data_IF_725168396079
#
_entry.id   IF_725168396079
#
_cell.length_a   1.000
_cell.length_b   1.000
_cell.length_c   1.000
_cell.angle_alpha   90.00
_cell.angle_beta   90.00
_cell.angle_gamma   90.00
#
_symmetry.space_group_name_H-M   'P 1'
#
loop_
_entity.id
_entity.type
_entity.pdbx_description
1 polymer ?
#
# COMPACT_ATOMS: atom_id res chain seq x y z
N UNK A 1 -11.01 28.27 -2.96
CA UNK A 1 -11.39 27.66 -4.57
C UNK A 1 -9.54 26.80 -4.76
N UNK A 2 -8.57 27.25 -4.33
CA UNK A 2 -7.73 27.06 -4.68
C UNK A 2 -7.27 25.37 -3.73
N UNK A 3 -7.72 25.57 -2.71
CA UNK A 3 -7.47 24.09 -1.97
C UNK A 3 -8.15 22.62 -2.26
N UNK A 4 -9.02 23.01 -2.42
CA UNK A 4 -9.94 21.43 -2.81
C UNK A 4 -8.77 21.05 -4.14
N UNK A 5 -8.73 21.79 -5.41
CA UNK A 5 -8.06 22.09 -6.42
C UNK A 5 -6.56 21.08 -6.44
N UNK A 6 -6.29 21.77 -5.07
CA UNK A 6 -4.68 21.26 -4.71
C UNK A 6 -4.82 19.83 -3.83
N UNK A 7 -6.05 19.52 -3.14
CA UNK A 7 -6.55 18.33 -2.19
C UNK A 7 -6.27 16.92 -3.55
N UNK A 8 -7.46 17.68 -4.66
CA UNK A 8 -7.47 16.95 -5.45
C UNK A 8 -6.25 16.11 -6.43
N UNK A 9 -5.26 17.15 -6.95
CA UNK A 9 -3.95 16.84 -7.35
C UNK A 9 -3.48 16.10 -6.53
N UNK A 10 -3.45 16.37 -5.10
CA UNK A 10 -2.10 15.26 -4.51
C UNK A 10 -2.90 14.05 -4.25
N UNK A 11 -4.09 13.74 -4.00
CA UNK A 11 -5.20 12.86 -3.93
C UNK A 11 -5.10 11.49 -5.51
N UNK A 12 -4.92 12.38 -6.86
CA UNK A 12 -4.25 11.79 -7.86
C UNK A 12 -2.75 11.56 -7.67
N UNK A 13 -2.40 12.46 -7.38
CA UNK A 13 -0.80 11.55 -7.51
C UNK A 13 -0.32 10.52 -6.15
N UNK A 14 -1.27 10.65 -4.93
CA UNK A 14 -1.19 9.66 -4.33
C UNK A 14 -1.47 8.33 -4.46
N UNK A 15 -2.84 7.94 -5.81
CA UNK A 15 -3.27 6.85 -6.66
C UNK A 15 -2.39 6.11 -7.63
N UNK A 16 -1.70 7.75 -8.08
CA UNK A 16 -0.97 7.35 -9.47
C UNK A 16 0.50 6.86 -8.83
N UNK A 17 1.18 7.33 -7.46
CA UNK A 17 2.35 6.92 -6.87
C UNK A 17 1.76 4.93 -6.18
N UNK A 18 0.56 4.45 -5.48
CA UNK A 18 0.18 3.81 -5.26
C UNK A 18 0.50 2.83 -6.25
N UNK A 19 -0.73 3.17 -7.49
CA UNK A 19 0.12 2.15 -8.51
C UNK A 19 1.07 1.62 -9.40
N UNK A 20 2.03 2.64 -9.16
CA UNK A 20 3.52 2.96 -9.73
C UNK A 20 3.94 1.88 -8.75
N UNK A 21 3.80 1.83 -7.12
CA UNK A 21 4.40 1.21 -6.53
C UNK A 21 3.66 -0.64 -6.65
N UNK A 22 2.34 -0.36 -7.01
CA UNK A 22 2.36 -2.28 -7.72
C UNK A 22 2.89 -2.72 -8.72
N UNK A 23 2.90 -1.62 -9.63
CA UNK A 23 3.69 -1.88 -11.42
C UNK A 23 5.03 -2.30 -10.89
N UNK A 24 5.64 -1.49 -10.33
CA UNK A 24 7.24 -1.62 -10.13
C UNK A 24 7.54 -1.79 -9.15
N UNK A 25 7.62 -2.02 -7.96
CA UNK A 25 8.01 -2.59 -6.47
C UNK A 25 7.61 -4.20 -6.53
N UNK A 26 8.71 -4.55 -6.06
CA UNK A 26 9.95 -4.41 -5.89
C UNK A 26 10.68 -5.31 -6.82
N UNK A 27 11.43 -3.97 -8.16
CA UNK A 27 11.99 -3.79 -9.12
C UNK A 27 13.29 -4.79 -8.43
N UNK A 28 14.36 -6.26 -9.54
CA UNK A 28 14.74 -7.34 -8.92
C UNK A 28 16.29 -6.69 -8.09
N UNK A 29 16.40 -5.79 -8.90
CA UNK A 29 17.81 -5.30 -8.44
C UNK A 29 18.06 -4.99 -7.03
N UNK A 30 16.85 -3.67 -6.61
CA UNK A 30 16.26 -3.34 -5.41
C UNK A 30 16.07 -4.51 -4.50
N UNK A 31 15.36 -5.85 -4.72
CA UNK A 31 15.44 -6.62 -4.34
C UNK A 31 16.66 -7.24 -3.34
N UNK A 32 17.68 -7.99 -4.30
CA UNK A 32 18.31 -8.33 -3.91
C UNK A 32 19.62 -7.23 -3.49
N UNK A 33 19.69 -5.81 -3.52
CA UNK A 33 19.81 -4.97 -2.81
C UNK A 33 20.10 -4.49 -1.51
N UNK A 34 18.40 -5.22 -0.67
CA UNK A 34 18.07 -5.05 0.09
C UNK A 34 18.07 -6.45 0.35
N UNK A 35 18.63 -7.45 -0.15
CA UNK A 35 18.92 -8.97 0.30
C UNK A 35 20.09 -8.56 1.06
N UNK A 36 21.05 -8.37 -0.11
CA UNK A 36 22.47 -8.21 0.45
C UNK A 36 22.51 -7.50 1.46
N UNK A 37 22.07 -5.98 1.91
CA UNK A 37 22.15 -5.27 2.93
C UNK A 37 21.65 -6.04 4.49
N UNK A 38 20.13 -5.96 4.24
CA UNK A 38 19.64 -6.48 5.35
C UNK A 38 18.85 -8.23 5.99
N UNK A 39 20.01 -8.85 5.04
CA UNK A 39 19.82 -10.41 5.13
C UNK A 39 18.72 -11.06 4.56
N UNK A 40 18.68 -12.15 4.23
CA UNK A 40 17.23 -13.34 3.90
C UNK A 40 16.05 -13.18 4.63
N UNK A 41 16.52 -13.36 6.04
CA UNK A 41 15.54 -12.91 7.54
C UNK A 41 14.43 -11.77 7.44
N UNK A 42 15.40 -10.48 7.18
CA UNK A 42 14.67 -9.46 6.95
C UNK A 42 13.89 -9.18 6.03
N UNK A 43 14.13 -9.84 4.59
CA UNK A 43 13.43 -9.76 3.72
C UNK A 43 12.10 -10.55 3.61
N UNK A 44 12.36 -11.95 4.13
CA UNK A 44 11.45 -12.47 4.61
C UNK A 44 10.10 -12.05 5.51
N UNK A 45 10.60 -11.52 6.95
CA UNK A 45 9.42 -11.16 7.94
C UNK A 45 9.21 -9.64 7.37
N UNK A 46 10.03 -8.92 6.72
CA UNK A 46 9.44 -7.50 5.54
C UNK A 46 7.85 -8.07 4.80
N UNK A 47 8.68 -9.50 3.94
CA UNK A 47 7.03 -9.76 3.22
C UNK A 47 5.88 -10.15 3.82
N UNK A 48 6.35 -11.21 4.73
CA UNK A 48 5.40 -11.92 6.09
C UNK A 48 4.22 -10.51 6.32
N UNK A 49 4.78 -9.22 7.16
CA UNK A 49 4.38 -7.93 6.80
C UNK A 49 3.78 -7.21 5.85
N UNK A 50 3.64 -7.34 5.09
CA UNK A 50 3.39 -6.91 3.68
C UNK A 50 2.13 -7.88 3.09
N UNK A 51 1.90 -9.37 3.92
CA UNK A 51 1.08 -10.53 3.30
C UNK A 51 0.50 -10.02 4.21
N UNK A 52 0.41 -10.20 5.52
CA UNK A 52 -0.42 -9.80 6.57
C UNK A 52 -1.40 -8.45 6.56
N UNK A 53 -0.77 -7.32 5.79
CA UNK A 53 -1.63 -6.37 5.30
C UNK A 53 -2.55 -6.23 3.85
N UNK A 54 -1.97 -7.32 3.06
CA UNK A 54 -2.58 -7.76 1.83
C UNK A 54 -3.88 -8.42 2.39
N UNK A 55 -3.83 -9.00 3.65
CA UNK A 55 -5.50 -9.84 4.13
C UNK A 55 -6.43 -8.77 4.70
N UNK A 56 -5.40 -8.00 5.14
CA UNK A 56 -6.28 -6.98 6.27
C UNK A 56 -7.87 -6.01 5.36
N UNK A 57 -8.83 -6.16 5.94
CA UNK A 57 -9.63 -5.32 5.47
C UNK A 57 -9.97 -3.97 6.02
N UNK A 58 -9.03 -3.79 6.63
CA UNK A 58 -9.17 -2.18 7.39
C UNK A 58 -9.62 -1.47 6.78
N UNK A 59 -8.36 -1.37 5.38
CA UNK A 59 -8.49 -0.14 4.12
C UNK A 59 -9.75 0.22 3.68
N UNK A 60 -10.59 -1.00 3.17
CA UNK A 60 -12.03 -1.18 2.84
C UNK A 60 -12.89 -0.23 3.98
N UNK A 61 -12.96 -0.76 5.14
CA UNK A 61 -13.87 -0.31 6.40
C UNK A 61 -13.30 1.32 6.70
N UNK A 62 -12.55 1.64 6.48
CA UNK A 62 -11.97 3.26 6.52
C UNK A 62 -12.36 3.77 4.92
N UNK A 63 -12.10 3.18 3.77
CA UNK A 63 -12.77 3.74 2.45
C UNK A 63 -14.31 3.99 2.81
N UNK A 64 -14.85 3.10 3.12
CA UNK A 64 -16.59 3.09 3.40
C UNK A 64 -16.86 4.28 4.33
N UNK A 65 -16.19 4.03 5.18
CA UNK A 65 -16.61 5.24 6.71
C UNK A 65 -16.36 6.33 6.24
N UNK A 66 -15.18 6.47 5.11
CA UNK A 66 -14.72 7.83 4.66
C UNK A 66 -15.87 8.29 3.80
N UNK A 67 -16.53 7.25 2.81
CA UNK A 67 -17.51 7.64 1.68
C UNK A 67 -18.99 7.71 2.62
N UNK A 68 -19.00 7.48 4.15
CA UNK A 68 -20.43 7.68 4.47
C UNK A 68 -20.67 8.98 4.66
N UNK A 69 -19.52 9.53 5.63
CA UNK A 69 -19.15 10.87 6.07
C UNK A 69 -19.03 11.59 4.96
N UNK A 70 -18.73 11.93 4.12
CA UNK A 70 -18.71 12.55 2.50
C UNK A 70 -20.20 12.50 1.97
N UNK A 71 -20.65 11.41 2.14
CA UNK A 71 -22.16 11.65 2.09
C UNK A 71 -23.28 12.65 3.05
N UNK A 72 -23.15 11.94 3.76
CA UNK A 72 -23.63 12.75 4.99
C UNK A 72 -23.02 14.37 5.17
N UNK A 73 -22.32 14.59 4.60
CA UNK A 73 -21.76 15.96 4.56
C UNK A 73 -22.48 16.65 3.08
N UNK A 74 -22.50 16.15 2.00
CA UNK A 74 -23.08 16.19 0.78
C UNK A 74 -24.11 16.66 0.92
N UNK A 75 -25.33 15.54 1.99
CA UNK A 75 -26.45 15.92 2.34
C UNK A 75 -26.97 16.97 2.78
N UNK A 76 -25.77 17.20 4.18
CA UNK A 76 -26.03 18.50 4.74
C UNK A 76 -25.90 20.08 3.69
N UNK A 77 -24.75 19.57 2.85
CA UNK A 77 -24.91 20.97 2.19
C UNK A 77 -25.88 21.21 0.89
N UNK A 78 -26.48 20.16 0.58
CA UNK A 78 -27.52 20.29 -0.40
C UNK A 78 -28.73 21.03 0.08
N UNK A 79 -28.78 21.15 1.27
CA UNK A 79 -29.68 21.90 1.85
C UNK A 79 -29.24 24.00 1.99
N UNK A 80 -27.64 24.08 1.77
CA UNK A 80 -27.53 25.80 1.55
C UNK A 80 -27.21 25.74 0.23
N UNK A 81 -27.58 27.01 -0.30
CA UNK A 81 -27.51 27.64 -1.73
C UNK A 81 -26.27 27.79 -2.22
N UNK A 82 -25.40 26.57 -2.52
CA UNK A 82 -24.48 26.47 -2.48
C UNK A 82 -24.17 25.79 -4.20
N UNK A 83 -23.42 26.10 -5.06
CA UNK A 83 -23.04 25.82 -6.32
C UNK A 83 -22.59 24.66 -6.60
N UNK A 84 -23.10 23.58 -7.48
CA UNK A 84 -23.10 22.00 -7.64
C UNK A 84 -21.82 21.97 -7.62
N UNK A 85 -21.11 22.53 -8.79
CA UNK A 85 -19.14 23.05 -8.87
C UNK A 85 -18.37 23.30 -7.91
N UNK A 86 -19.17 23.73 -6.60
CA UNK A 86 -17.78 24.15 -5.58
C UNK A 86 -18.42 22.25 -4.62
N UNK A 87 -19.53 21.91 -4.38
CA UNK A 87 -19.26 20.50 -3.65
C UNK A 87 -18.55 19.77 -4.66
N UNK A 88 -18.85 19.60 -6.05
CA UNK A 88 -17.57 18.60 -6.65
C UNK A 88 -16.31 18.62 -6.51
N UNK A 89 -16.15 20.06 -6.74
CA UNK A 89 -14.52 20.35 -5.93
C UNK A 89 -14.41 20.17 -4.63
N UNK A 90 -14.78 20.24 -4.00
CA UNK A 90 -14.50 19.70 -2.60
C UNK A 90 -14.46 17.82 -2.21
N UNK A 91 -15.38 17.26 -3.40
CA UNK A 91 -15.48 15.66 -2.59
C UNK A 91 -14.55 14.84 -3.52
N UNK A 92 -13.91 15.64 -4.65
CA UNK A 92 -12.94 14.57 -5.70
C UNK A 92 -12.00 14.38 -5.11
N UNK A 93 -11.08 14.82 -3.96
CA UNK A 93 -10.24 14.71 -3.32
C UNK A 93 -10.56 13.34 -2.40
N UNK A 94 -11.38 12.91 -1.81
CA UNK A 94 -12.12 12.10 -0.69
C UNK A 94 -12.50 10.59 -1.91
N UNK A 95 -13.04 11.18 -3.08
CA UNK A 95 -13.05 9.63 -3.95
C UNK A 95 -11.61 9.65 -4.43
N UNK A 96 -11.07 10.16 -4.57
CA UNK A 96 -9.62 9.61 -4.85
C UNK A 96 -9.17 8.67 -3.87
N UNK A 97 -8.99 9.23 -2.39
CA UNK A 97 -8.24 8.42 -1.58
C UNK A 97 -9.64 7.41 -1.24
N UNK A 98 -10.55 7.47 -1.59
CA UNK A 98 -11.21 6.03 -1.31
C UNK A 98 -10.94 4.82 -1.94
N UNK A 99 -10.91 5.57 -3.48
CA UNK A 99 -10.76 4.69 -4.66
C UNK A 99 -9.10 3.54 -4.36
N UNK A 100 -8.36 4.64 -4.04
CA UNK A 100 -6.90 4.56 -3.51
C UNK A 100 -7.16 3.43 -2.44
N UNK A 101 -7.43 3.68 -1.45
CA UNK A 101 -7.53 2.50 0.07
C UNK A 101 -8.28 1.49 -0.59
N UNK A 102 -8.97 1.13 -1.81
CA UNK A 102 -9.41 0.25 -2.08
C UNK A 102 -8.70 -0.33 -3.05
N UNK A 103 -7.21 0.10 -3.61
CA UNK A 103 -6.58 -0.35 -4.72
C UNK A 103 -5.29 -0.91 -3.82
N UNK A 104 -5.33 0.11 -2.77
CA UNK A 104 -3.58 -0.57 -1.49
C UNK A 104 -4.05 -2.74 -1.68
N UNK A 105 -5.10 -3.20 -0.94
CA UNK A 105 -4.78 -4.33 -0.50
C UNK A 105 -4.41 -5.25 -1.88
N UNK A 106 -4.81 -4.98 -3.13
CA UNK A 106 -4.80 -5.48 -4.25
C UNK A 106 -2.99 -5.41 -4.91
N UNK A 107 -2.37 -3.80 -4.63
CA UNK A 107 -1.45 -3.34 -5.10
C UNK A 107 -0.39 -4.75 -4.04
N UNK A 108 -0.64 -4.44 -2.72
CA UNK A 108 -0.11 -5.18 -1.97
C UNK A 108 0.26 -6.90 -2.44
N UNK A 109 -0.48 -7.05 -2.31
CA UNK A 109 -0.77 -8.82 -2.82
C UNK A 109 0.27 -8.51 -3.90
N UNK A 110 0.09 -8.10 -4.97
CA UNK A 110 0.75 -7.79 -6.82
C UNK A 110 2.18 -8.12 -5.53
N UNK A 111 2.75 -7.18 -4.86
CA UNK A 111 3.95 -6.89 -4.30
C UNK A 111 4.37 -8.47 -3.37
N UNK A 112 3.91 -8.65 -3.00
CA UNK A 112 4.04 -10.24 -1.82
C UNK A 112 4.48 -11.55 -3.00
N UNK A 113 3.41 -11.32 -4.07
CA UNK A 113 3.46 -12.38 -5.25
C UNK A 113 4.97 -11.98 -5.92
N UNK A 114 5.00 -10.92 -6.18
CA UNK A 114 6.42 -10.69 -7.12
C UNK A 114 7.92 -10.84 -6.07
N UNK A 115 7.53 -10.68 -4.49
CA UNK A 115 9.09 -10.92 -3.69
C UNK A 115 8.91 -12.58 -3.85
N UNK A 116 7.72 -13.87 -3.74
CA UNK A 116 7.65 -15.42 -3.96
C UNK A 116 8.64 -14.97 -5.26
N UNK A 117 7.97 -14.76 -6.10
CA UNK A 117 8.75 -15.05 -7.37
C UNK A 117 10.43 -14.90 -7.41
N UNK A 118 10.94 -13.72 -6.75
CA UNK A 118 12.32 -13.56 -6.51
C UNK A 118 12.71 -14.15 -5.85
N UNK A 119 12.31 -14.72 -4.84
CA UNK A 119 12.94 -15.79 -3.56
C UNK A 119 12.65 -17.14 -4.42
N UNK A 120 11.63 -17.69 -5.45
CA UNK A 120 11.90 -19.20 -6.33
C UNK A 120 12.70 -18.90 -7.11
N UNK A 121 13.52 -17.39 -7.54
CA UNK A 121 14.40 -17.73 -9.00
C UNK A 121 15.54 -17.63 -8.16
N UNK A 122 15.89 -17.81 -7.08
CA UNK A 122 17.10 -17.55 -6.43
C UNK A 122 17.09 -18.97 -5.44
N UNK A 123 16.30 -19.82 -5.57
CA UNK A 123 16.04 -21.87 -5.53
C UNK A 123 15.52 -21.56 -3.87
N UNK A 124 14.85 -20.35 -3.09
CA UNK A 124 14.30 -20.22 -2.44
C UNK A 124 12.68 -21.00 -2.08
N UNK A 125 12.85 -21.58 -1.17
CA UNK A 125 10.78 -22.19 -1.11
C UNK A 125 10.06 -20.98 -0.09
N UNK A 126 9.05 -20.07 -1.09
CA UNK A 126 8.68 -18.77 -0.35
C UNK A 126 7.61 -19.60 0.74
N UNK A 127 7.25 -20.42 0.56
CA UNK A 127 6.34 -21.02 1.71
C UNK A 127 6.13 -22.20 2.69
N UNK A 128 7.96 -22.20 2.81
CA UNK A 128 8.40 -23.28 4.00
C UNK A 128 9.16 -22.28 4.97
N UNK A 129 8.53 -22.47 6.14
CA UNK A 129 9.38 -21.32 7.40
C UNK A 129 10.89 -21.58 7.17
N UNK A 130 11.59 -20.66 7.26
CA UNK A 130 13.50 -20.67 7.72
C UNK A 130 13.07 -21.54 8.76
N UNK A 131 13.37 -22.94 8.55
CA UNK A 131 14.08 -23.89 9.52
C UNK A 131 15.58 -23.93 9.34
N UNK A 132 15.86 -23.35 10.87
CA UNK A 132 17.69 -22.96 11.10
C UNK A 132 17.99 -24.83 10.88
N UNK A 133 18.50 -24.50 9.91
CA UNK A 133 19.95 -25.66 10.17
C UNK A 133 20.98 -24.42 10.10
N UNK A 134 22.05 -24.14 11.16
CA UNK A 134 22.80 -23.30 11.13
C UNK A 134 22.75 -22.15 12.14
N UNK A 135 22.75 -22.38 13.48
CA UNK A 135 22.53 -20.97 14.52
C UNK A 135 24.35 -20.47 14.36
N UNK A 136 24.89 -20.59 13.59
CA UNK A 136 26.11 -19.51 13.27
C UNK A 136 26.42 -18.76 12.15
N UNK A 137 25.51 -17.36 12.00
CA UNK A 137 25.88 -16.48 11.30
C UNK A 137 26.22 -14.93 11.63
N UNK A 138 27.04 -14.15 11.33
CA UNK A 138 28.23 -13.09 11.57
C UNK A 138 27.39 -12.04 12.79
N UNK A 139 26.04 -11.92 13.57
CA UNK A 139 25.28 -11.67 14.64
C UNK A 139 26.28 -12.06 16.05
N UNK A 140 26.77 -13.08 15.74
CA UNK A 140 28.01 -13.63 17.29
C UNK A 140 28.42 -12.84 17.73
N UNK A 141 29.37 -11.87 16.64
CA UNK A 141 30.61 -11.63 17.20
C UNK A 141 30.54 -10.11 17.63
N UNK A 142 29.57 -9.50 17.95
CA UNK A 142 29.11 -7.88 18.36
C UNK A 142 28.42 -7.88 19.86
N UNK A 143 28.74 -8.78 20.67
CA UNK A 143 28.35 -8.84 22.25
C UNK A 143 29.73 -9.26 22.93
#
# INVERSE_FOLDING_TARGET
MTSGVVASFIAVLALAFAEGLGRFYPARRTWLRLRSQHGRRAIRAMRERFEAVGRSRAPRFVAILLLGLVLGWISSKSLLDRSWIEVGTDVLPYVFICITMLRIPSIIRRIVERMKDHERSVGEDPDVPLIDQDGDGPSAIAL
#
